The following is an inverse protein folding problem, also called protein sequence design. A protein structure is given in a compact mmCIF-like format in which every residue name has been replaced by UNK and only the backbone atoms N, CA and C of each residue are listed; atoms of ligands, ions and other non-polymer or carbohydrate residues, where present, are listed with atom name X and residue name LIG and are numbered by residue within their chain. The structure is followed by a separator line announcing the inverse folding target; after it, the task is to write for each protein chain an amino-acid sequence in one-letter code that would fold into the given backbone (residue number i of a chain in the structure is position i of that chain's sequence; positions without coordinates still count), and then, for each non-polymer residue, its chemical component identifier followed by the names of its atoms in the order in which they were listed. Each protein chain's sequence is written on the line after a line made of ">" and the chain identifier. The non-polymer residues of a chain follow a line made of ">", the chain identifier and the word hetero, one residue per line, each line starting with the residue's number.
data_IF_446218787524
#
_entry.id   IF_446218787524
#
_cell.length_a   1.000
_cell.length_b   1.000
_cell.length_c   1.000
_cell.angle_alpha   90.00
_cell.angle_beta   90.00
_cell.angle_gamma   90.00
#
_symmetry.space_group_name_H-M   'P 1'
#
loop_
_entity.id
_entity.type
_entity.pdbx_description
1 polymer ?
#
# COMPACT_ATOMS: atom_id res chain seq x y z
N UNK A 1 39.21 -7.95 -10.43
CA UNK A 1 37.71 -7.56 -11.00
C UNK A 1 36.83 -8.08 -10.23
N UNK A 2 35.54 -7.23 -9.79
CA UNK A 2 34.48 -7.72 -8.71
C UNK A 2 33.75 -8.03 -9.80
N UNK A 3 32.96 -9.16 -9.40
CA UNK A 3 32.06 -9.69 -10.24
C UNK A 3 31.02 -8.99 -9.67
N UNK A 4 29.82 -8.36 -10.14
CA UNK A 4 28.85 -8.17 -9.48
C UNK A 4 27.33 -9.10 -10.03
N UNK A 5 27.22 -10.01 -8.97
CA UNK A 5 26.43 -10.93 -9.02
C UNK A 5 25.30 -10.52 -7.67
N UNK A 6 25.14 -9.84 -7.52
CA UNK A 6 24.27 -9.40 -6.11
C UNK A 6 22.89 -8.02 -6.62
N UNK A 7 22.26 -8.55 -7.61
CA UNK A 7 20.85 -7.88 -7.92
C UNK A 7 19.66 -9.06 -7.82
N UNK A 8 19.79 -9.84 -6.63
CA UNK A 8 18.20 -10.65 -6.89
C UNK A 8 16.94 -9.94 -7.03
N UNK A 9 16.16 -9.76 -8.12
CA UNK A 9 14.79 -8.65 -8.11
C UNK A 9 13.98 -8.87 -7.05
N UNK A 10 13.13 -8.61 -6.60
CA UNK A 10 12.21 -9.05 -5.61
C UNK A 10 11.40 -9.60 -7.00
N UNK A 11 11.02 -11.21 -6.42
CA UNK A 11 10.41 -11.47 -7.13
C UNK A 11 10.00 -13.28 -6.27
N UNK A 12 8.51 -13.27 -6.09
CA UNK A 12 8.06 -14.80 -5.80
C UNK A 12 8.35 -15.71 -6.51
N UNK A 13 9.45 -16.98 -6.57
CA UNK A 13 9.66 -17.99 -7.64
C UNK A 13 8.04 -18.85 -7.09
N UNK A 14 6.93 -18.15 -7.36
CA UNK A 14 5.78 -19.19 -6.74
C UNK A 14 5.00 -19.36 -8.26
N UNK A 15 5.70 -18.55 -9.36
CA UNK A 15 5.23 -18.60 -10.67
C UNK A 15 5.69 -19.26 -11.80
N UNK A 16 5.63 -19.75 -12.76
CA UNK A 16 6.23 -20.38 -14.04
C UNK A 16 7.43 -18.46 -14.72
N UNK A 17 8.95 -18.18 -14.54
CA UNK A 17 9.41 -17.31 -14.60
C UNK A 17 8.96 -16.77 -16.14
N UNK A 18 8.39 -17.40 -16.99
CA UNK A 18 7.94 -16.89 -17.90
C UNK A 18 6.45 -15.84 -18.52
N UNK A 19 6.35 -15.74 -17.04
CA UNK A 19 5.06 -14.62 -16.75
C UNK A 19 5.39 -13.35 -16.11
N UNK A 20 7.08 -12.86 -16.26
CA UNK A 20 7.81 -12.21 -15.50
C UNK A 20 7.35 -10.97 -14.23
N UNK A 21 6.64 -11.89 -12.88
CA UNK A 21 6.48 -11.60 -12.32
C UNK A 21 7.25 -10.64 -11.51
N UNK A 22 6.70 -9.41 -11.11
CA UNK A 22 7.90 -7.50 -10.76
C UNK A 22 6.68 -7.83 -9.40
N UNK A 23 6.60 -7.94 -7.89
CA UNK A 23 6.40 -7.52 -6.85
C UNK A 23 5.77 -6.16 -6.90
N UNK A 24 6.74 -5.11 -7.64
CA UNK A 24 6.08 -3.78 -7.91
C UNK A 24 4.88 -3.96 -8.91
N UNK A 25 4.92 -4.39 -10.16
CA UNK A 25 3.28 -4.91 -10.69
C UNK A 25 2.47 -4.88 -9.81
N UNK A 26 2.37 -5.95 -8.83
CA UNK A 26 1.36 -6.53 -8.39
C UNK A 26 0.95 -5.55 -7.26
N UNK A 27 1.81 -4.94 -6.65
CA UNK A 27 1.27 -3.73 -5.65
C UNK A 27 0.91 -2.37 -6.19
N UNK A 28 2.15 -1.48 -6.72
CA UNK A 28 2.44 -0.38 -6.67
C UNK A 28 3.67 0.13 -6.90
N UNK A 29 4.62 1.26 -7.34
CA UNK A 29 6.17 1.58 -6.95
C UNK A 29 6.50 1.93 -5.25
N UNK A 30 7.50 1.27 -4.92
CA UNK A 30 7.33 0.87 -3.20
C UNK A 30 7.74 2.59 -2.49
N UNK A 31 8.40 3.22 -3.23
CA UNK A 31 8.34 4.74 -2.26
C UNK A 31 6.66 5.45 -2.63
N UNK A 32 5.85 5.18 -3.17
CA UNK A 32 4.38 5.48 -3.55
C UNK A 32 3.78 4.49 -2.06
N UNK A 33 3.81 3.29 -2.58
CA UNK A 33 3.22 2.23 -1.30
C UNK A 33 4.28 2.74 0.21
N UNK A 34 5.44 2.92 0.24
CA UNK A 34 5.89 3.39 1.70
C UNK A 34 5.20 5.02 2.34
N UNK A 35 5.26 5.87 1.01
CA UNK A 35 4.21 7.34 1.34
C UNK A 35 2.56 7.14 1.58
N UNK A 36 1.67 6.34 0.93
CA UNK A 36 1.06 5.69 1.68
C UNK A 36 0.60 4.96 2.33
N UNK A 37 1.36 4.32 3.04
CA UNK A 37 1.01 3.45 4.75
C UNK A 37 1.63 4.86 5.41
N UNK A 38 2.17 5.51 5.06
CA UNK A 38 2.53 6.66 6.41
C UNK A 38 1.27 7.63 6.66
N UNK A 39 1.08 7.94 4.96
CA UNK A 39 -0.43 8.74 5.18
C UNK A 39 -1.34 8.25 5.87
N UNK A 40 -1.74 6.82 5.34
CA UNK A 40 -2.74 6.45 5.86
C UNK A 40 -3.00 5.39 6.98
N UNK A 41 -1.83 4.78 7.65
CA UNK A 41 -1.88 4.25 8.74
C UNK A 41 -0.96 5.28 9.94
N UNK A 42 -0.08 5.85 9.92
CA UNK A 42 0.76 6.51 11.15
C UNK A 42 -0.31 7.81 10.98
N UNK A 43 -0.38 8.66 10.28
CA UNK A 43 -1.16 10.03 10.02
C UNK A 43 -2.73 9.89 9.97
N UNK A 44 -3.37 8.57 9.59
CA UNK A 44 -4.54 8.06 10.05
C UNK A 44 -5.37 8.83 8.74
N UNK A 45 -4.83 9.30 7.68
CA UNK A 45 -5.69 9.79 6.83
C UNK A 45 -6.45 9.10 5.94
N UNK A 46 -7.52 9.48 5.31
CA UNK A 46 -9.03 9.33 4.57
C UNK A 46 -8.07 8.99 3.18
N UNK A 47 -8.95 7.68 2.24
CA UNK A 47 -8.54 7.51 0.91
C UNK A 47 -8.28 9.59 -0.24
N UNK A 48 -8.95 9.95 0.53
CA UNK A 48 -8.99 11.51 -0.07
C UNK A 48 -8.05 11.91 0.09
N UNK A 49 -7.31 12.49 1.43
CA UNK A 49 -6.31 13.15 2.22
C UNK A 49 -4.95 12.73 1.44
N UNK A 50 -4.85 11.01 1.56
CA UNK A 50 -3.61 10.30 0.59
C UNK A 50 -3.86 10.86 -0.35
N UNK A 51 -4.75 10.55 -1.40
CA UNK A 51 -4.78 11.02 -2.61
C UNK A 51 -4.54 12.74 -2.75
N UNK A 52 -4.71 13.64 -2.10
CA UNK A 52 -4.08 14.98 -1.96
C UNK A 52 -3.14 14.95 -1.96
N UNK A 53 -2.38 14.50 -0.78
CA UNK A 53 -1.12 14.36 0.02
C UNK A 53 -0.04 13.95 -1.38
N UNK A 54 -0.45 12.93 -2.18
CA UNK A 54 0.23 12.01 -3.10
C UNK A 54 0.45 13.15 -4.24
N UNK A 55 -0.77 13.11 -4.61
CA UNK A 55 -0.90 14.82 -5.52
C UNK A 55 0.24 15.36 -5.99
N UNK A 56 0.73 15.90 -4.59
CA UNK A 56 1.84 16.82 -4.11
C UNK A 56 3.28 16.20 -4.36
N UNK A 57 3.28 15.09 -3.65
CA UNK A 57 4.16 14.19 -3.46
C UNK A 57 4.92 13.70 -4.76
N UNK A 58 3.89 13.31 -5.54
CA UNK A 58 4.03 12.35 -6.84
C UNK A 58 3.81 13.25 -8.19
N UNK A 59 4.01 14.61 -8.73
CA UNK A 59 3.39 15.37 -9.91
C UNK A 59 3.88 14.20 -10.53
N UNK A 60 4.49 13.16 -10.89
CA UNK A 60 4.70 12.59 -11.53
C UNK A 60 4.18 11.24 -12.53
N UNK A 61 3.00 12.00 -11.71
CA UNK A 61 1.81 10.86 -11.74
C UNK A 61 0.65 10.51 -12.21
N UNK A 62 -0.34 10.53 -12.67
CA UNK A 62 -1.81 11.16 -13.16
C UNK A 62 -2.73 10.84 -11.68
N UNK A 63 -3.85 12.10 -11.43
CA UNK A 63 -4.30 11.69 -10.81
C UNK A 63 -5.93 10.30 -10.43
N UNK A 64 -5.78 10.12 -11.81
CA UNK A 64 -6.42 8.76 -11.73
C UNK A 64 -5.64 7.22 -11.37
N UNK A 65 -4.02 7.21 -11.56
CA UNK A 65 -3.44 6.15 -11.68
C UNK A 65 -3.12 6.32 -10.11
N UNK A 66 -2.70 7.54 -9.41
CA UNK A 66 -2.74 7.74 -7.66
C UNK A 66 -3.89 6.99 -7.49
N UNK A 67 -5.31 7.04 -7.55
CA UNK A 67 -6.62 6.90 -6.81
C UNK A 67 -6.63 5.37 -7.07
N UNK A 68 -5.98 4.74 -8.09
CA UNK A 68 -5.86 3.19 -8.47
C UNK A 68 -5.16 2.73 -7.99
N UNK A 69 -3.64 2.74 -7.06
CA UNK A 69 -2.79 2.39 -6.16
C UNK A 69 -3.42 2.57 -4.90
N UNK A 70 -4.18 3.54 -4.21
CA UNK A 70 -4.63 4.05 -3.36
C UNK A 70 -6.11 3.18 -2.83
N UNK A 71 -6.44 3.07 -3.49
CA UNK A 71 -7.85 1.90 -4.14
C UNK A 71 -7.05 0.69 -3.25
N UNK A 72 -6.20 0.19 -4.35
CA UNK A 72 -5.55 -1.08 -3.79
C UNK A 72 -5.34 -1.40 -2.76
N UNK A 73 -4.34 -0.42 -2.04
CA UNK A 73 -3.91 -0.58 -1.13
C UNK A 73 -4.75 -0.29 -0.44
N UNK A 74 -5.73 0.38 0.17
CA UNK A 74 -6.97 0.18 1.01
C UNK A 74 -7.79 -1.18 1.32
N UNK A 75 -7.71 -1.45 -0.18
CA UNK A 75 -8.56 -2.75 0.05
C UNK A 75 -7.70 -4.19 -0.07
N UNK A 76 -6.71 -4.34 -0.14
CA UNK A 76 -5.74 -5.39 0.80
C UNK A 76 -5.45 -4.81 1.99
N UNK A 77 -5.13 -3.81 2.91
CA UNK A 77 -4.98 -3.78 3.86
C UNK A 77 -6.37 -4.26 4.25
N UNK A 78 -7.36 -4.04 4.36
CA UNK A 78 -8.39 -4.45 4.75
C UNK A 78 -8.69 -6.05 4.65
N UNK A 79 -8.62 -6.60 3.44
CA UNK A 79 -8.72 -8.15 3.46
C UNK A 79 -8.02 -8.87 4.21
N UNK A 80 -6.65 -8.26 4.42
CA UNK A 80 -5.35 -9.30 4.98
C UNK A 80 -5.22 -8.95 6.24
N UNK A 81 -6.28 -7.85 6.75
CA UNK A 81 -5.91 -7.78 8.40
C UNK A 81 -5.85 -9.37 8.97
N UNK A 82 -7.22 -10.85 8.68
CA UNK A 82 -6.73 -11.44 9.32
C UNK A 82 -5.37 -11.97 9.16
N UNK A 83 -4.21 -12.06 8.13
CA UNK A 83 -3.06 -12.24 8.09
C UNK A 83 -2.60 -12.04 9.57
N UNK A 84 -2.27 -10.40 9.83
CA UNK A 84 -1.93 -9.71 10.36
C UNK A 84 -2.18 -9.80 11.79
N UNK A 85 -3.73 -10.39 12.18
CA UNK A 85 -3.60 -10.87 14.05
C UNK A 85 -3.17 -12.14 13.96
N UNK A 86 -2.35 -13.05 13.00
CA UNK A 86 -2.03 -14.27 13.09
C UNK A 86 -0.27 -14.12 12.59
N UNK A 87 0.22 -12.83 13.16
CA UNK A 87 1.43 -12.81 12.66
C UNK A 87 2.28 -13.36 13.95
N UNK A 88 3.45 -14.21 14.00
CA UNK A 88 4.50 -14.86 14.24
C UNK A 88 5.36 -13.93 15.25
N UNK A 89 5.46 -14.18 16.38
CA UNK A 89 6.67 -12.75 17.41
C UNK A 89 7.75 -12.50 16.54
N UNK A 90 7.99 -11.35 16.34
CA UNK A 90 8.72 -10.78 15.26
C UNK A 90 9.71 -9.90 15.88
N UNK A 91 10.70 -9.47 15.94
CA UNK A 91 11.69 -8.70 16.40
C UNK A 91 11.31 -7.32 16.54
N UNK A 92 10.91 -6.47 16.60
CA UNK A 92 10.93 -4.37 16.28
C UNK A 92 12.39 -4.08 15.70
N UNK A 93 12.33 -4.26 14.69
CA UNK A 93 13.44 -3.34 14.21
C UNK A 93 13.48 -1.31 13.97
N UNK A 94 12.00 -1.10 13.57
CA UNK A 94 11.48 0.28 13.77
C UNK A 94 10.68 0.51 14.83
N UNK A 95 11.08 1.81 14.71
CA UNK A 95 9.76 2.64 15.48
C UNK A 95 8.50 2.85 15.21
N UNK A 96 7.56 2.11 14.42
CA UNK A 96 6.65 1.88 13.97
C UNK A 96 5.85 0.75 13.89
N UNK A 97 4.92 0.13 14.60
CA UNK A 97 4.53 -1.30 14.21
C UNK A 97 3.51 -0.95 13.79
N UNK A 98 2.99 -2.04 13.14
CA UNK A 98 1.97 -2.32 12.46
C UNK A 98 0.98 -4.06 13.14
N UNK A 99 1.22 -4.31 13.96
CA UNK A 99 0.98 -5.28 15.04
C UNK A 99 0.06 -4.89 15.65
N UNK A 100 -1.50 -5.30 15.16
CA UNK A 100 -2.39 -5.15 15.57
C UNK A 100 -2.51 -5.31 17.82
N UNK A 101 -1.37 -5.74 18.23
CA UNK A 101 -1.46 -5.45 19.76
C UNK A 101 -0.87 -4.52 20.06
N UNK A 102 0.08 -4.30 19.37
CA UNK A 102 0.54 -2.69 20.34
C UNK A 102 0.50 -1.42 19.82
N UNK A 103 0.00 -1.05 18.17
CA UNK A 103 -0.13 0.04 17.59
C UNK A 103 -1.70 0.17 16.88
N UNK A 104 -1.91 -0.70 16.15
CA UNK A 104 -2.65 -0.41 14.83
C UNK A 104 -4.46 -1.36 15.10
N UNK A 105 -4.60 -0.85 15.99
CA UNK A 105 -6.14 -1.84 16.13
C UNK A 105 -6.73 -1.01 15.19
N UNK A 106 -6.80 -2.53 14.06
CA UNK A 106 -8.08 -2.08 12.74
C UNK A 106 -8.80 -3.71 13.30
N UNK A 107 -10.59 -3.34 12.60
CA UNK A 107 -11.11 -4.31 12.99
C UNK A 107 -11.06 -4.90 12.06
N UNK A 108 -11.42 -6.59 12.53
CA UNK A 108 -11.00 -7.73 11.33
C UNK A 108 -12.54 -7.32 10.19
N UNK A 109 -13.88 -7.16 10.93
CA UNK A 109 -14.52 -6.62 9.88
C UNK A 109 -14.58 -5.42 9.97
N UNK A 110 -14.24 -4.38 8.65
CA UNK A 110 -14.48 -3.64 8.78
C UNK A 110 -15.22 -3.34 7.70
N UNK A 111 -15.74 -1.99 7.18
CA UNK A 111 -17.04 -1.36 5.82
C UNK A 111 -16.02 -1.38 4.94
N UNK A 112 -14.57 -1.42 4.81
CA UNK A 112 -14.01 -1.47 3.59
C UNK A 112 -13.42 -0.33 2.87
N UNK A 113 -13.39 0.88 3.80
CA UNK A 113 -13.71 1.66 3.28
C UNK A 113 -14.34 2.43 2.33
N UNK A 114 -15.67 1.53 1.24
CA UNK A 114 -16.54 1.91 0.52
C UNK A 114 -17.01 3.55 0.13
N UNK A 115 -17.42 3.70 1.48
CA UNK A 115 -17.49 5.18 1.26
C UNK A 115 -16.59 6.15 0.96
N UNK A 116 -15.24 6.07 1.37
CA UNK A 116 -14.81 6.97 1.82
C UNK A 116 -13.60 6.68 0.21
N UNK A 117 -13.56 5.44 -0.32
CA UNK A 117 -12.77 5.17 -1.72
C UNK A 117 -13.71 5.90 -2.64
N UNK A 118 -15.40 5.60 -2.55
CA UNK A 118 -16.19 6.12 -3.59
C UNK A 118 -16.38 7.40 -3.43
N UNK A 119 -15.83 8.73 -2.78
CA UNK A 119 -15.64 9.98 -2.56
C UNK A 119 -14.24 10.52 -3.00
N UNK A 120 -13.46 9.78 -2.81
CA UNK A 120 -12.21 9.99 -3.38
C UNK A 120 -12.07 9.55 -4.87
N UNK A 121 -12.96 8.68 -5.65
CA UNK A 121 -13.26 8.21 -7.52
C UNK A 121 -13.78 9.62 -7.67
N UNK A 122 -14.82 10.12 -6.75
CA UNK A 122 -16.20 10.91 -7.21
C UNK A 122 -15.14 12.39 -7.25
N UNK A 123 -14.48 12.90 -6.23
CA UNK A 123 -13.44 14.04 -6.75
C UNK A 123 -12.39 13.92 -7.29
N UNK A 124 -11.71 12.45 -7.98
CA UNK A 124 -11.03 12.51 -9.36
C UNK A 124 -11.73 12.86 -10.40
N UNK A 125 -13.23 12.52 -10.75
CA UNK A 125 -14.13 12.40 -11.55
C UNK A 125 -13.97 14.20 -12.02
N UNK A 126 -14.33 14.38 -11.03
CA UNK A 126 -14.83 15.61 -11.09
C UNK A 126 -13.85 17.12 -11.44
N UNK A 127 -12.63 16.63 -10.98
CA UNK A 127 -11.17 17.34 -11.24
C UNK A 127 -10.04 17.01 -12.45
N UNK A 128 -11.09 16.25 -13.05
CA UNK A 128 -10.06 15.57 -14.72
C UNK A 128 -10.97 16.51 -15.98
#
# INVERSE_FOLDING_TARGET
>A
QVSPSMVAYPTAELRPQSEGQTDEGDLMPYELLDAIEGSAIRDRHTPLEVLREMQVGFPSYDSDQLATWIERFFRLWCRNQWKRERYAPSFHVDDKNLDPKTWCRFPILSGGYRRELAAMRAYVEENR
#
